data_IF_865785607283
#
_entry.id   IF_865785607283
#
_cell.length_a   1.000
_cell.length_b   1.000
_cell.length_c   1.000
_cell.angle_alpha   90.00
_cell.angle_beta   90.00
_cell.angle_gamma   90.00
#
_symmetry.space_group_name_H-M   'P 1'
#
loop_
_entity.id
_entity.type
_entity.pdbx_description
1 polymer ?
#
# COMPACT_ATOMS: atom_id res chain seq x y z
N UNK A 1 10.05 -35.50 -52.99
CA UNK A 1 8.91 -33.85 -52.68
C UNK A 1 8.29 -34.41 -51.79
N UNK A 2 8.20 -35.52 -50.91
CA UNK A 2 7.43 -35.42 -49.57
C UNK A 2 7.79 -35.74 -48.07
N UNK A 3 8.85 -35.44 -48.69
CA UNK A 3 9.58 -35.58 -47.36
C UNK A 3 10.25 -34.01 -46.31
N UNK A 4 9.92 -33.21 -47.13
CA UNK A 4 10.18 -31.57 -46.96
C UNK A 4 9.02 -30.84 -46.21
N UNK A 5 7.75 -31.13 -46.96
CA UNK A 5 6.77 -30.73 -46.89
C UNK A 5 6.11 -31.47 -45.13
N UNK A 6 6.66 -31.99 -45.14
CA UNK A 6 6.37 -33.18 -43.79
C UNK A 6 6.72 -32.84 -42.62
N UNK A 7 8.54 -32.18 -43.08
CA UNK A 7 9.14 -31.93 -41.89
C UNK A 7 8.19 -29.98 -41.31
N UNK A 8 8.17 -29.71 -42.71
CA UNK A 8 7.64 -27.71 -42.29
C UNK A 8 6.14 -27.79 -41.56
N UNK A 9 5.16 -29.03 -41.81
CA UNK A 9 4.51 -29.16 -41.10
C UNK A 9 4.36 -29.12 -39.86
N UNK A 10 5.21 -30.34 -39.06
CA UNK A 10 5.41 -30.44 -38.17
C UNK A 10 6.03 -29.49 -37.03
N UNK A 11 7.17 -28.68 -38.09
CA UNK A 11 7.73 -27.52 -37.27
C UNK A 11 6.36 -26.09 -37.00
N UNK A 12 5.73 -26.18 -38.05
CA UNK A 12 4.52 -25.06 -37.90
C UNK A 12 4.01 -25.47 -37.02
N UNK A 13 3.21 -26.69 -36.55
CA UNK A 13 2.66 -27.42 -35.52
C UNK A 13 3.11 -26.80 -34.29
N UNK A 14 4.58 -27.22 -33.74
CA UNK A 14 5.23 -26.97 -32.42
C UNK A 14 5.29 -25.13 -32.51
N UNK A 15 5.41 -24.29 -33.31
CA UNK A 15 5.83 -23.28 -33.13
C UNK A 15 4.30 -22.48 -32.92
N UNK A 16 3.04 -22.90 -33.39
CA UNK A 16 1.70 -22.27 -33.18
C UNK A 16 1.38 -22.48 -31.52
N UNK A 17 1.55 -23.63 -31.19
CA UNK A 17 1.08 -24.51 -29.92
C UNK A 17 1.64 -23.94 -28.20
N UNK A 18 2.70 -23.84 -28.54
CA UNK A 18 3.44 -23.09 -27.48
C UNK A 18 3.36 -21.77 -26.67
N UNK A 19 3.08 -20.81 -27.75
CA UNK A 19 2.69 -19.36 -27.39
C UNK A 19 1.28 -19.34 -26.72
N UNK A 20 0.10 -19.59 -26.89
CA UNK A 20 -1.35 -19.41 -26.33
C UNK A 20 -1.33 -20.03 -25.12
N UNK A 21 -0.40 -21.01 -24.86
CA UNK A 21 -0.48 -21.97 -23.44
C UNK A 21 -0.10 -21.12 -22.51
N UNK A 22 1.60 -20.69 -22.78
CA UNK A 22 2.23 -20.30 -21.56
C UNK A 22 1.25 -18.50 -21.40
N UNK A 23 0.64 -18.24 -22.40
CA UNK A 23 -0.53 -16.79 -22.12
C UNK A 23 -1.62 -16.98 -20.90
N UNK A 24 -2.55 -18.30 -21.65
CA UNK A 24 -3.25 -18.45 -20.76
C UNK A 24 -3.35 -19.57 -19.21
N UNK A 25 -2.04 -19.88 -19.48
CA UNK A 25 -1.00 -20.16 -18.40
C UNK A 25 -1.10 -19.34 -17.12
N UNK A 26 -0.16 -18.24 -17.30
CA UNK A 26 -0.03 -17.21 -16.88
C UNK A 26 -1.24 -15.80 -16.19
N UNK A 27 -2.65 -16.12 -17.29
CA UNK A 27 -3.45 -15.40 -17.19
C UNK A 27 -4.48 -15.98 -15.55
N UNK A 28 -4.16 -17.34 -15.34
CA UNK A 28 -4.46 -18.38 -14.43
C UNK A 28 -3.78 -17.97 -13.00
N UNK A 29 -2.45 -17.95 -13.08
CA UNK A 29 -1.98 -17.73 -11.97
C UNK A 29 -2.01 -15.98 -11.70
N UNK A 30 -2.36 -15.26 -12.38
CA UNK A 30 -2.16 -13.97 -12.33
C UNK A 30 -3.98 -13.76 -11.53
N UNK A 31 -5.01 -14.51 -11.94
CA UNK A 31 -5.93 -14.78 -11.39
C UNK A 31 -5.91 -15.31 -9.82
N UNK A 32 -5.40 -16.30 -9.75
CA UNK A 32 -4.89 -16.73 -8.95
C UNK A 32 -4.69 -15.63 -7.58
N UNK A 33 -3.23 -15.07 -7.77
CA UNK A 33 -2.99 -14.04 -7.18
C UNK A 33 -3.78 -13.25 -6.59
N UNK A 34 -4.45 -12.14 -7.71
CA UNK A 34 -5.44 -11.10 -7.69
C UNK A 34 -6.53 -11.51 -6.97
N UNK A 35 -6.70 -13.38 -6.45
CA UNK A 35 -8.47 -13.48 -5.96
C UNK A 35 -7.56 -13.59 -3.82
N UNK A 36 -6.60 -14.40 -3.99
CA UNK A 36 -5.64 -14.64 -3.07
C UNK A 36 -5.00 -13.41 -1.97
N UNK A 37 -4.41 -12.89 -2.85
CA UNK A 37 -3.37 -11.46 -2.31
C UNK A 37 -3.73 -10.24 -1.38
N UNK A 38 -4.87 -9.89 -1.86
CA UNK A 38 -5.61 -8.76 -1.66
C UNK A 38 -6.24 -9.24 0.08
N UNK A 39 -6.58 -10.72 0.35
CA UNK A 39 -7.29 -11.04 1.61
C UNK A 39 -6.03 -11.17 2.71
N UNK A 40 -5.13 -12.09 2.05
CA UNK A 40 -4.29 -11.95 2.49
C UNK A 40 -3.05 -10.51 3.47
N UNK A 41 -2.83 -9.35 2.21
CA UNK A 41 -2.95 -8.64 2.37
C UNK A 41 -3.46 -7.28 3.73
N UNK A 42 -5.25 -7.52 3.26
CA UNK A 42 -5.87 -7.10 4.10
C UNK A 42 -5.77 -7.77 6.13
N UNK A 43 -6.06 -9.41 6.31
CA UNK A 43 -5.83 -9.81 7.55
C UNK A 43 -4.24 -9.19 7.90
N UNK A 44 -3.38 -8.64 7.44
CA UNK A 44 -2.12 -8.24 7.94
C UNK A 44 -2.31 -6.74 8.41
N UNK A 45 -2.85 -6.04 7.49
CA UNK A 45 -3.01 -4.44 7.10
C UNK A 45 -3.67 -4.05 8.43
N UNK A 46 -4.88 -5.48 8.77
CA UNK A 46 -5.91 -4.42 9.50
C UNK A 46 -5.25 -4.93 10.93
N UNK A 47 -4.25 -5.35 11.77
CA UNK A 47 -4.09 -5.90 12.91
C UNK A 47 -3.07 -4.75 13.00
N UNK A 48 -2.32 -4.80 12.01
CA UNK A 48 -1.39 -3.47 12.29
C UNK A 48 -1.82 -1.88 11.86
N UNK A 49 -3.33 -1.46 11.49
CA UNK A 49 -3.67 -0.33 11.43
C UNK A 49 -4.42 0.13 12.93
N UNK A 50 -4.69 -1.21 13.73
CA UNK A 50 -4.98 -0.90 14.87
C UNK A 50 -3.65 -0.30 16.50
N UNK A 51 -2.84 -1.62 15.81
CA UNK A 51 -1.36 -1.34 16.30
C UNK A 51 -0.67 -0.18 16.00
N UNK A 52 -0.95 0.32 14.98
CA UNK A 52 -0.02 1.62 14.85
C UNK A 52 -1.06 3.16 15.04
N UNK A 53 -2.42 2.63 15.60
CA UNK A 53 -3.22 3.68 15.50
C UNK A 53 -3.48 4.34 14.31
N UNK A 54 -3.43 3.71 13.05
CA UNK A 54 -3.90 4.70 11.45
C UNK A 54 -5.18 4.23 11.57
N UNK A 55 -6.22 4.10 12.35
CA UNK A 55 -6.99 4.39 12.54
C UNK A 55 -7.46 5.51 12.35
N UNK A 56 -7.79 6.24 10.72
CA UNK A 56 -8.92 7.13 10.81
C UNK A 56 -10.22 6.94 11.56
N UNK A 57 -10.95 8.23 12.08
CA UNK A 57 -12.00 8.01 13.04
C UNK A 57 -12.78 7.17 11.98
N UNK A 58 -12.91 5.93 12.74
CA UNK A 58 -14.24 4.81 11.44
C UNK A 58 -15.48 4.59 11.63
N UNK A 59 -15.63 5.39 12.68
CA UNK A 59 -17.26 6.19 13.13
C UNK A 59 -17.15 7.57 13.11
N UNK A 60 -18.66 8.01 12.92
CA UNK A 60 -18.67 9.32 13.25
C UNK A 60 -18.32 10.13 14.58
N UNK A 61 -18.84 8.99 15.34
CA UNK A 61 -18.35 9.88 17.02
C UNK A 61 -17.04 9.46 17.28
N UNK A 62 -16.03 8.85 16.71
CA UNK A 62 -14.41 9.33 16.87
C UNK A 62 -13.97 10.15 16.39
N UNK A 63 -14.68 10.68 14.97
CA UNK A 63 -14.22 11.87 13.93
C UNK A 63 -14.75 12.76 15.13
N UNK A 64 -16.09 13.13 15.64
CA UNK A 64 -16.44 14.09 16.60
C UNK A 64 -15.42 14.38 17.95
N UNK A 65 -15.18 12.92 18.70
CA UNK A 65 -14.58 13.49 19.59
C UNK A 65 -13.21 13.83 19.70
N UNK A 66 -12.32 13.56 18.46
CA UNK A 66 -11.12 13.85 17.57
C UNK A 66 -11.18 15.61 17.95
N UNK A 67 -12.62 15.61 16.95
CA UNK A 67 -12.44 17.13 16.27
C UNK A 67 -12.61 17.67 17.74
N UNK A 68 -13.53 17.70 18.52
CA UNK A 68 -13.58 18.36 20.05
C UNK A 68 -12.08 18.28 20.85
N UNK A 69 -11.50 17.46 20.63
CA UNK A 69 -9.77 17.37 21.52
C UNK A 69 -9.18 18.50 21.00
N UNK A 70 -9.25 18.47 19.64
CA UNK A 70 -8.16 19.44 18.78
C UNK A 70 -8.42 20.77 19.02
N UNK A 71 -9.77 20.67 19.32
CA UNK A 71 -10.39 22.57 19.30
C UNK A 71 -10.41 22.64 20.39
N UNK A 72 -10.68 22.05 21.49
CA UNK A 72 -9.80 22.27 22.78
C UNK A 72 -8.49 22.09 23.25
N UNK A 73 -7.59 21.30 22.55
CA UNK A 73 -6.31 22.13 22.71
C UNK A 73 -5.38 23.13 22.36
N UNK A 74 -6.36 23.53 21.20
CA UNK A 74 -5.74 24.78 20.04
C UNK A 74 -6.19 26.06 21.29
N UNK A 75 -7.44 25.70 21.79
CA UNK A 75 -7.70 26.61 22.55
C UNK A 75 -7.29 27.10 24.18
N UNK A 76 -6.77 25.70 24.71
CA UNK A 76 -6.05 26.18 25.53
C UNK A 76 -4.49 26.55 25.75
N UNK A 77 -4.01 26.23 24.68
CA UNK A 77 -2.72 27.00 23.92
C UNK A 77 -2.86 28.45 23.86
N UNK A 78 -3.99 29.01 23.31
CA UNK A 78 -3.84 30.54 23.06
C UNK A 78 -4.85 31.15 24.36
N UNK A 79 -5.49 30.35 25.07
CA UNK A 79 -5.86 30.84 26.81
C UNK A 79 -4.19 30.84 27.56
N UNK A 80 -3.46 30.20 27.40
CA UNK A 80 -1.99 29.85 28.12
C UNK A 80 -1.26 31.49 27.71
N UNK A 81 -1.89 32.20 26.14
CA UNK A 81 -1.15 33.29 26.05
C UNK A 81 0.17 32.76 24.73
N UNK A 82 -0.29 31.71 24.41
CA UNK A 82 0.36 30.90 23.04
C UNK A 82 -0.30 32.19 22.05
N UNK A 83 1.16 32.42 21.08
CA UNK A 83 0.74 32.77 19.93
C UNK A 83 -0.37 32.25 18.58
N UNK A 84 -1.49 32.78 18.26
CA UNK A 84 -2.14 31.68 17.57
C UNK A 84 -1.59 31.30 16.28
N UNK A 85 -0.72 31.13 15.71
CA UNK A 85 0.18 31.02 14.39
C UNK A 85 0.55 29.66 14.99
N UNK A 86 1.14 30.07 15.95
CA UNK A 86 2.40 28.83 16.96
C UNK A 86 1.63 27.54 17.68
N UNK A 87 0.65 28.14 18.14
CA UNK A 87 -0.43 26.99 18.46
C UNK A 87 -1.54 26.43 17.40
N UNK A 88 -1.44 27.01 16.05
CA UNK A 88 -1.83 26.10 14.90
C UNK A 88 -1.22 25.46 14.35
N UNK A 89 -0.02 25.53 14.55
CA UNK A 89 1.48 24.57 14.23
C UNK A 89 1.57 23.52 15.15
N UNK A 90 1.41 23.71 15.89
CA UNK A 90 1.44 22.61 17.30
C UNK A 90 0.24 21.82 17.11
N UNK A 91 -0.90 22.64 17.10
CA UNK A 91 -2.29 21.66 16.99
C UNK A 91 -2.27 20.38 15.55
N UNK A 92 -1.98 20.92 14.59
CA UNK A 92 -1.63 20.31 13.19
C UNK A 92 -0.23 19.91 13.60
N UNK A 93 0.59 19.55 13.89
CA UNK A 93 1.55 18.46 14.15
C UNK A 93 0.87 17.57 14.90
N UNK A 94 0.80 18.14 15.75
CA UNK A 94 0.30 16.60 17.17
C UNK A 94 -0.39 15.68 16.68
N UNK A 95 -1.76 16.28 15.84
CA UNK A 95 -3.01 15.51 15.27
C UNK A 95 -2.98 14.97 14.22
N UNK A 96 -2.47 15.86 13.33
CA UNK A 96 -3.02 15.50 11.87
C UNK A 96 -1.71 14.10 11.32
N UNK A 97 -0.80 13.99 11.69
CA UNK A 97 0.06 13.10 10.65
C UNK A 97 1.19 11.69 11.89
N UNK A 98 -0.12 10.91 12.19
CA UNK A 98 0.69 9.48 12.29
C UNK A 98 1.24 8.83 11.13
N UNK A 99 -0.04 9.12 9.53
CA UNK A 99 1.25 8.59 8.63
C UNK A 99 2.55 9.22 8.35
N UNK A 100 3.15 10.36 8.75
CA UNK A 100 4.02 10.97 8.34
C UNK A 100 5.48 9.86 9.60
N UNK A 101 4.94 9.90 10.88
CA UNK A 101 5.34 9.23 11.62
C UNK A 101 5.93 7.57 11.04
N UNK A 102 4.38 6.75 10.38
CA UNK A 102 4.56 5.74 9.63
C UNK A 102 5.71 5.91 8.41
N UNK A 103 5.26 6.86 7.41
CA UNK A 103 6.20 7.25 6.20
C UNK A 103 7.71 7.21 6.90
N UNK A 104 7.89 7.70 7.88
CA UNK A 104 9.06 8.06 8.33
C UNK A 104 10.03 6.37 8.68
N UNK A 105 8.99 6.16 9.28
CA UNK A 105 9.16 4.54 9.72
C UNK A 105 9.50 3.22 8.47
N UNK A 106 8.68 3.76 7.69
CA UNK A 106 8.97 3.04 6.30
C UNK A 106 10.22 3.43 5.94
N UNK A 107 10.02 4.89 5.42
CA UNK A 107 11.79 5.32 4.89
C UNK A 107 12.72 5.09 5.64
N UNK A 108 12.54 4.66 6.86
CA UNK A 108 13.76 4.53 7.72
C UNK A 108 14.23 2.64 7.71
N UNK A 109 13.08 1.97 7.15
CA UNK A 109 13.01 0.67 7.34
C UNK A 109 13.66 0.32 5.82
N UNK A 110 13.22 1.24 4.91
CA UNK A 110 13.91 1.07 3.38
C UNK A 110 15.00 1.17 2.95
N UNK A 111 15.49 2.44 3.98
CA UNK A 111 17.14 2.84 4.22
C UNK A 111 17.92 1.42 4.66
N UNK A 112 17.34 0.89 5.86
CA UNK A 112 17.90 0.14 6.14
C UNK A 112 18.30 -1.56 5.38
N UNK A 113 16.91 -1.65 4.71
CA UNK A 113 16.92 -2.84 3.74
C UNK A 113 16.70 -2.29 2.56
N UNK A 114 17.76 -1.78 1.59
CA UNK A 114 17.38 -1.73 0.59
C UNK A 114 17.59 -2.74 -0.49
N UNK A 115 16.34 -2.67 -1.63
CA UNK A 115 16.15 -3.49 -2.19
C UNK A 115 17.64 -3.73 -3.13
N UNK A 116 17.78 -4.89 -2.92
CA UNK A 116 19.03 -5.55 -3.82
C UNK A 116 18.32 -5.82 -5.47
N UNK A 117 18.10 -4.67 -6.42
CA UNK A 117 17.70 -5.26 -7.71
C UNK A 117 17.45 -4.54 -8.80
N UNK A 118 18.18 -3.00 -8.37
CA UNK A 118 18.31 -1.71 -9.70
C UNK A 118 19.40 -1.92 -9.90
N UNK A 119 20.55 -2.10 -10.89
CA UNK A 119 21.59 -1.38 -10.82
C UNK A 119 22.77 -2.63 -11.11
N UNK A 120 23.10 -3.65 -12.08
CA UNK A 120 23.83 -3.97 -13.45
C UNK A 120 23.57 -4.73 -14.32
#
# INVERSE_FOLDING_TARGET
MGEEESKEKKVHMYVAGKKVSDVEELREVLRVVREEVPGLLREIVEPLKEILGIAFATTEEEAERRAKAIARFYKELVEAGMDKEKAFLLTNRSFVNPMDLVSRAMENFWKKHPKKGEGS
#
